data_IF_934278909877
#
_entry.id   IF_934278909877
#
_cell.length_a   1.000
_cell.length_b   1.000
_cell.length_c   1.000
_cell.angle_alpha   90.00
_cell.angle_beta   90.00
_cell.angle_gamma   90.00
#
_symmetry.space_group_name_H-M   'P 1'
#
loop_
_entity.id
_entity.type
_entity.pdbx_description
1 polymer ?
#
# COMPACT_ATOMS: atom_id res chain seq x y z
N UNK A 1 -1.85 -7.43 -8.12
CA UNK A 1 -3.06 -6.46 -7.90
C UNK A 1 -2.00 -6.53 -6.52
N UNK A 2 -1.80 -4.84 -6.11
CA UNK A 2 -1.82 -4.96 -4.06
C UNK A 2 -2.85 -5.64 -3.26
N UNK A 3 -2.75 -6.99 -2.91
CA UNK A 3 -3.49 -7.36 -2.07
C UNK A 3 -3.29 -7.43 -0.21
N UNK A 4 -3.94 -7.53 0.14
CA UNK A 4 -4.57 -7.23 1.88
C UNK A 4 -2.74 -8.10 2.68
N UNK A 5 -2.45 -9.31 1.78
CA UNK A 5 -1.15 -10.10 2.86
C UNK A 5 -0.07 -9.28 2.11
N UNK A 6 -0.20 -9.07 1.18
CA UNK A 6 1.01 -8.46 0.38
C UNK A 6 1.19 -6.54 0.86
N UNK A 7 0.48 -5.68 1.34
CA UNK A 7 0.15 -4.82 2.19
C UNK A 7 1.02 -5.18 3.79
N UNK A 8 0.36 -6.05 4.12
CA UNK A 8 0.52 -6.60 5.68
C UNK A 8 2.02 -7.11 5.67
N UNK A 9 2.95 -7.82 4.92
CA UNK A 9 3.74 -7.78 5.33
C UNK A 9 4.99 -7.03 4.60
N UNK A 10 4.59 -5.93 3.73
CA UNK A 10 5.53 -4.34 3.46
C UNK A 10 5.38 -3.50 5.19
N UNK A 11 4.17 -3.81 5.51
CA UNK A 11 3.90 -2.85 6.67
C UNK A 11 5.17 -3.73 8.03
N UNK A 12 4.53 -4.49 7.86
CA UNK A 12 5.55 -5.58 9.08
C UNK A 12 7.05 -5.60 9.05
N UNK A 13 6.98 -5.54 7.34
CA UNK A 13 8.78 -4.97 7.18
C UNK A 13 9.27 -4.09 7.26
N UNK A 14 8.41 -2.69 7.33
CA UNK A 14 8.69 -1.59 7.65
C UNK A 14 8.98 -1.32 9.51
N UNK A 15 7.96 -1.75 10.34
CA UNK A 15 8.07 -1.89 12.02
C UNK A 15 9.69 -2.40 11.72
N UNK A 16 10.06 -3.97 11.29
CA UNK A 16 10.73 -4.86 11.25
C UNK A 16 12.66 -4.39 10.97
N UNK A 17 12.71 -3.03 10.13
CA UNK A 17 13.77 -2.08 9.52
C UNK A 17 13.79 -1.34 10.81
N UNK A 18 12.44 -0.88 11.38
CA UNK A 18 12.73 0.22 12.31
C UNK A 18 13.67 -0.39 13.81
N UNK A 19 12.72 -1.52 13.94
CA UNK A 19 13.68 -2.40 14.84
C UNK A 19 15.60 -2.63 14.69
N UNK A 20 15.65 -2.97 13.66
CA UNK A 20 16.81 -3.06 13.39
C UNK A 20 17.94 -1.87 12.76
N UNK A 21 16.84 -0.68 12.66
CA UNK A 21 17.50 0.83 12.80
C UNK A 21 17.69 1.22 14.39
N UNK A 22 16.77 0.75 15.57
CA UNK A 22 17.20 1.10 16.76
C UNK A 22 18.26 -0.41 17.42
N UNK A 23 18.81 -1.01 16.65
CA UNK A 23 19.89 -2.04 17.12
C UNK A 23 19.51 -3.18 17.29
N UNK A 24 17.89 -3.85 16.46
CA UNK A 24 17.92 -5.01 17.01
C UNK A 24 18.61 -6.07 15.60
N UNK A 25 19.24 -6.86 16.27
CA UNK A 25 20.11 -8.02 15.26
C UNK A 25 19.40 -8.63 14.18
N UNK A 26 20.13 -9.21 13.56
CA UNK A 26 19.13 -10.36 12.52
C UNK A 26 18.24 -11.61 13.22
N UNK A 27 18.56 -12.15 14.05
CA UNK A 27 17.31 -13.46 15.20
C UNK A 27 17.13 -12.88 15.60
N UNK A 28 16.25 -11.26 16.22
CA UNK A 28 15.77 -10.56 16.81
C UNK A 28 14.52 -10.17 15.98
N UNK A 29 14.84 -9.85 14.87
CA UNK A 29 14.35 -9.71 13.64
C UNK A 29 13.46 -10.71 13.06
N UNK A 30 14.27 -12.05 12.84
CA UNK A 30 13.41 -13.33 12.49
C UNK A 30 12.41 -13.81 13.26
N UNK A 31 13.26 -13.94 14.81
CA UNK A 31 11.97 -14.32 15.84
C UNK A 31 11.10 -13.47 15.54
N UNK A 32 10.71 -11.81 15.84
CA UNK A 32 9.79 -11.03 15.47
C UNK A 32 8.55 -11.61 14.54
N UNK A 33 9.10 -11.94 13.17
CA UNK A 33 8.39 -12.44 11.80
C UNK A 33 8.27 -13.77 12.39
N UNK A 34 8.86 -14.73 12.99
CA UNK A 34 8.45 -15.90 13.77
C UNK A 34 6.66 -15.58 14.18
N UNK A 35 6.87 -14.87 15.53
CA UNK A 35 5.94 -14.60 16.37
C UNK A 35 4.55 -14.32 15.35
N UNK A 36 4.69 -13.01 14.40
CA UNK A 36 4.01 -12.79 13.16
C UNK A 36 3.07 -13.58 12.89
N UNK A 37 3.83 -14.61 11.96
CA UNK A 37 3.51 -15.71 11.18
C UNK A 37 2.64 -16.57 11.81
N UNK A 38 2.83 -16.82 13.52
CA UNK A 38 2.18 -18.26 13.83
C UNK A 38 1.07 -17.29 14.48
N UNK A 39 0.78 -15.74 14.71
CA UNK A 39 -0.20 -15.33 14.91
C UNK A 39 -1.26 -15.33 14.11
N UNK A 40 -0.98 -14.49 12.78
CA UNK A 40 -1.76 -14.91 11.65
C UNK A 40 -2.03 -16.17 11.38
N UNK A 41 -1.62 -17.40 10.89
CA UNK A 41 -1.79 -18.55 11.06
C UNK A 41 -2.76 -18.90 12.22
N UNK A 42 -3.18 -18.65 13.09
CA UNK A 42 -4.10 -18.63 14.22
C UNK A 42 -5.17 -18.11 14.19
N UNK A 43 -5.11 -16.51 13.53
CA UNK A 43 -6.28 -15.84 13.43
C UNK A 43 -7.01 -16.52 12.41
N UNK A 44 -6.14 -17.28 11.08
CA UNK A 44 -7.20 -17.51 9.78
C UNK A 44 -7.56 -19.12 10.53
N UNK A 45 -7.28 -19.86 11.26
CA UNK A 45 -7.48 -20.98 11.37
C UNK A 45 -6.80 -21.80 10.08
N UNK A 46 -5.47 -21.52 9.64
CA UNK A 46 -4.65 -22.08 8.57
C UNK A 46 -3.72 -22.93 9.42
N UNK A 47 -3.73 -24.08 8.91
CA UNK A 47 -2.41 -24.96 9.60
C UNK A 47 -0.88 -24.47 8.43
N UNK A 48 -0.47 -23.87 9.00
CA UNK A 48 1.02 -23.81 8.66
C UNK A 48 2.05 -24.78 9.24
N UNK A 49 2.89 -25.42 8.38
CA UNK A 49 3.99 -26.23 8.82
C UNK A 49 4.72 -25.35 9.94
N UNK A 50 5.58 -25.35 10.67
CA UNK A 50 7.04 -24.75 11.91
C UNK A 50 8.01 -24.36 10.57
N UNK A 51 8.25 -25.33 9.62
CA UNK A 51 8.71 -24.74 8.63
C UNK A 51 8.82 -24.22 7.69
N UNK A 52 7.38 -23.99 7.20
CA UNK A 52 6.94 -23.10 6.49
C UNK A 52 6.68 -21.37 7.24
N UNK A 53 6.72 -21.22 8.86
CA UNK A 53 6.60 -19.89 9.09
C UNK A 53 8.52 -19.76 9.28
N UNK A 54 9.48 -20.74 9.53
CA UNK A 54 10.51 -20.64 9.86
C UNK A 54 11.11 -20.00 8.38
N UNK A 55 10.72 -20.40 7.22
CA UNK A 55 10.96 -20.31 5.95
C UNK A 55 10.70 -18.60 5.71
N UNK A 56 8.87 -18.46 5.61
CA UNK A 56 8.87 -16.85 5.88
C UNK A 56 9.38 -16.11 6.87
N UNK A 57 9.88 -16.22 8.05
CA UNK A 57 10.51 -15.34 8.55
C UNK A 57 12.02 -14.97 8.23
N UNK A 58 12.62 -16.18 7.76
CA UNK A 58 13.94 -15.77 7.52
C UNK A 58 13.78 -15.24 6.38
N UNK A 59 12.93 -15.17 5.39
CA UNK A 59 13.16 -14.79 3.88
C UNK A 59 12.20 -13.32 4.38
N UNK A 60 11.46 -12.52 5.07
CA UNK A 60 11.52 -11.38 5.60
C UNK A 60 12.48 -10.94 6.09
N UNK A 61 13.42 -11.28 7.30
CA UNK A 61 14.32 -10.73 8.14
C UNK A 61 15.21 -10.74 6.93
N UNK A 62 15.87 -11.81 6.23
CA UNK A 62 16.69 -11.35 4.93
C UNK A 62 16.67 -10.22 4.16
N UNK A 63 15.19 -9.48 3.62
CA UNK A 63 15.29 -8.33 2.75
C UNK A 63 15.54 -7.41 4.02
N UNK A 64 15.58 -7.66 5.36
CA UNK A 64 15.81 -5.90 5.97
C UNK A 64 17.14 -6.11 6.17
N UNK A 65 18.09 -7.02 6.07
CA UNK A 65 19.19 -7.17 6.24
C UNK A 65 20.44 -7.36 5.34
N UNK A 66 19.63 -7.44 3.71
CA UNK A 66 20.30 -7.55 2.46
C UNK A 66 20.97 -6.31 2.32
N UNK A 67 22.55 -6.68 2.54
CA UNK A 67 23.27 -5.44 2.31
C UNK A 67 23.48 -4.38 3.32
N UNK A 68 22.88 -4.81 4.16
CA UNK A 68 23.13 -4.20 5.90
C UNK A 68 24.17 -4.91 6.76
N UNK A 69 24.45 -4.58 8.19
CA UNK A 69 24.89 -5.46 8.67
C UNK A 69 23.67 -6.32 9.67
N UNK A 70 24.79 -7.18 10.38
CA UNK A 70 23.76 -7.90 11.04
C UNK A 70 23.12 -7.81 12.39
N UNK A 71 24.19 -6.75 12.62
CA UNK A 71 24.13 -6.34 14.45
C UNK A 71 23.27 -5.46 14.72
N UNK A 72 22.42 -4.71 13.61
CA UNK A 72 21.48 -4.05 13.71
C UNK A 72 22.07 -2.15 13.83
N UNK A 73 21.88 -1.41 13.73
CA UNK A 73 21.65 0.23 13.58
C UNK A 73 22.17 0.46 12.15
N UNK A 74 22.25 -0.86 10.93
CA UNK A 74 22.48 -0.14 9.61
C UNK A 74 21.75 -1.10 8.53
N UNK A 75 20.59 -1.00 8.62
CA UNK A 75 19.90 -2.14 7.81
C UNK A 75 19.32 -1.35 6.42
N UNK A 76 19.12 -2.47 5.78
CA UNK A 76 18.45 -2.09 4.19
C UNK A 76 17.25 -1.46 3.87
N UNK A 77 16.89 -0.31 4.26
CA UNK A 77 15.39 0.21 3.99
C UNK A 77 14.62 0.31 2.67
N UNK A 78 14.76 -0.08 2.07
CA UNK A 78 14.53 -0.66 0.25
C UNK A 78 12.84 -0.57 0.39
N UNK A 79 12.38 -1.52 1.30
CA UNK A 79 11.04 -1.26 1.53
C UNK A 79 10.27 -0.40 2.21
N UNK A 80 10.76 0.53 2.95
CA UNK A 80 10.38 2.04 3.48
C UNK A 80 9.89 2.72 2.05
N UNK A 81 11.13 2.61 0.87
CA UNK A 81 10.61 3.59 0.06
C UNK A 81 9.62 2.92 -1.26
N UNK A 82 9.27 1.78 -0.81
CA UNK A 82 7.84 1.40 -1.64
C UNK A 82 6.81 1.68 -1.12
N UNK A 83 6.78 1.94 0.35
CA UNK A 83 5.61 2.43 0.66
C UNK A 83 5.27 3.86 1.23
N UNK A 84 6.41 4.95 1.35
CA UNK A 84 6.60 6.02 0.70
C UNK A 84 6.32 6.38 -0.64
N UNK A 85 6.82 5.53 -1.75
CA UNK A 85 6.78 5.67 -3.26
C UNK A 85 5.02 5.58 -3.65
N UNK A 86 4.01 4.37 -2.91
CA UNK A 86 2.89 4.52 -3.05
C UNK A 86 2.01 5.62 -2.44
N UNK A 87 2.30 6.14 -0.86
CA UNK A 87 1.53 7.48 -0.46
C UNK A 87 1.83 8.77 -1.35
N UNK A 88 2.90 8.74 -1.85
CA UNK A 88 3.40 9.82 -2.60
C UNK A 88 2.66 10.07 -4.22
N UNK A 89 2.19 8.60 -4.39
CA UNK A 89 1.66 8.48 -5.84
C UNK A 89 -0.22 8.33 -5.83
N UNK A 90 -0.37 8.18 -4.43
CA UNK A 90 -1.68 8.70 -3.79
C UNK A 90 -1.97 9.71 -3.83
N UNK A 91 -1.44 10.84 -2.94
CA UNK A 91 -1.47 12.10 -2.54
C UNK A 91 -1.35 12.96 -3.95
N UNK A 92 -0.32 12.80 -4.56
CA UNK A 92 0.11 13.36 -6.39
C UNK A 92 -1.72 13.28 -6.55
N UNK A 93 -2.01 12.13 -6.97
CA UNK A 93 -3.66 11.44 -8.08
C UNK A 93 -4.45 12.37 -7.17
N UNK A 94 -4.78 12.54 -6.22
CA UNK A 94 -5.41 13.46 -4.92
C UNK A 94 -5.80 14.85 -5.35
N UNK A 95 -4.24 15.00 -5.53
CA UNK A 95 -3.37 17.08 -5.86
C UNK A 95 -4.03 16.93 -7.24
N UNK A 96 -4.07 16.32 -7.89
CA UNK A 96 -4.36 16.38 -9.46
C UNK A 96 -5.99 16.32 -9.75
N UNK A 97 -6.54 15.29 -8.75
CA UNK A 97 -8.51 15.54 -8.60
C UNK A 97 -8.82 16.94 -8.06
N UNK A 98 -8.43 17.55 -7.25
CA UNK A 98 -8.61 18.54 -6.54
C UNK A 98 -8.68 19.57 -6.96
N UNK A 99 -7.44 19.76 -8.07
CA UNK A 99 -6.65 20.95 -8.68
C UNK A 99 -7.81 20.96 -10.15
N UNK A 100 -8.64 19.73 -10.74
CA UNK A 100 -9.30 19.75 -12.05
C UNK A 100 -8.23 19.07 -12.88
N UNK A 101 -7.17 18.45 -12.87
CA UNK A 101 -6.07 18.44 -13.83
C UNK A 101 -6.03 17.18 -14.37
N UNK A 102 -7.07 16.46 -14.29
CA UNK A 102 -7.13 15.08 -14.94
C UNK A 102 -6.18 14.83 -16.62
N UNK A 103 -6.17 16.07 -17.31
CA UNK A 103 -5.44 15.51 -18.08
C UNK A 103 -3.35 15.43 -18.08
N UNK A 104 -3.43 15.28 -16.45
CA UNK A 104 -2.05 15.60 -16.30
C UNK A 104 -1.56 13.37 -15.87
N UNK A 105 -3.15 12.98 -15.51
CA UNK A 105 -2.79 11.59 -15.62
C UNK A 105 -2.24 10.40 -16.67
N UNK A 106 -2.34 10.59 -17.64
CA UNK A 106 -1.54 10.25 -19.01
C UNK A 106 -0.57 10.24 -18.89
N UNK A 107 -0.02 11.55 -18.40
CA UNK A 107 2.32 11.98 -18.34
C UNK A 107 2.15 10.60 -17.25
N UNK A 108 1.94 9.96 -16.46
CA UNK A 108 2.71 8.98 -15.44
C UNK A 108 2.58 7.89 -16.38
N UNK A 109 2.21 7.32 -17.68
CA UNK A 109 2.15 6.83 -18.11
C UNK A 109 3.26 6.90 -19.54
N UNK A 110 4.00 8.06 -19.31
CA UNK A 110 4.90 8.18 -21.35
C UNK A 110 5.94 7.87 -20.92
N UNK A 111 6.59 7.39 -19.58
CA UNK A 111 8.12 6.49 -19.58
C UNK A 111 8.32 6.24 -18.19
N UNK A 112 9.83 6.08 -17.83
CA UNK A 112 10.25 6.53 -16.77
C UNK A 112 10.37 7.98 -16.06
N UNK A 113 9.71 8.45 -14.93
CA UNK A 113 9.47 9.46 -14.84
C UNK A 113 9.36 9.95 -13.30
N UNK A 114 9.98 10.81 -12.62
CA UNK A 114 10.00 11.32 -11.19
C UNK A 114 8.12 12.05 -11.53
N UNK A 115 7.36 12.35 -10.17
CA UNK A 115 6.26 13.07 -10.57
C UNK A 115 6.54 14.68 -10.30
N UNK A 116 7.92 15.01 -10.08
CA UNK A 116 8.68 16.58 -9.87
C UNK A 116 8.68 16.67 -11.56
N UNK A 117 9.20 15.64 -12.17
CA UNK A 117 8.82 16.56 -13.96
C UNK A 117 8.02 16.41 -14.96
N UNK A 118 6.46 16.28 -13.98
CA UNK A 118 5.56 16.76 -14.74
C UNK A 118 5.26 17.75 -15.66
N UNK A 119 6.04 19.17 -15.08
CA UNK A 119 6.31 20.51 -15.31
C UNK A 119 6.63 20.56 -16.85
N UNK A 120 8.17 20.05 -17.10
CA UNK A 120 8.73 19.41 -17.97
C UNK A 120 7.72 18.67 -18.78
N UNK A 121 7.38 17.81 -18.77
CA UNK A 121 6.38 17.05 -19.47
C UNK A 121 5.63 17.51 -20.16
N UNK A 122 4.89 18.35 -19.66
CA UNK A 122 3.70 19.31 -19.96
C UNK A 122 4.17 20.24 -21.02
N UNK A 123 5.96 20.85 -20.59
CA UNK A 123 6.00 21.91 -21.94
C UNK A 123 6.81 20.88 -23.03
N UNK A 124 7.17 19.66 -22.66
CA UNK A 124 7.39 19.17 -23.77
C UNK A 124 6.21 18.36 -25.08
N UNK A 125 4.85 18.18 -24.30
CA UNK A 125 3.73 17.77 -24.81
C UNK A 125 3.18 19.00 -25.55
N UNK A 126 3.27 20.21 -24.97
CA UNK A 126 2.89 21.50 -25.91
C UNK A 126 3.64 21.80 -27.46
N UNK A 127 5.36 21.54 -26.64
CA UNK A 127 5.80 21.36 -27.96
C UNK A 127 5.87 20.16 -29.13
N UNK A 128 4.93 19.68 -28.76
CA UNK A 128 4.51 18.29 -29.31
C UNK A 128 5.78 17.35 -29.61
N UNK A 129 6.46 17.08 -28.61
CA UNK A 129 8.25 16.50 -28.51
C UNK A 129 7.32 15.08 -27.91
N UNK A 130 6.50 15.47 -27.02
CA UNK A 130 6.27 13.99 -26.00
C UNK A 130 5.22 13.16 -26.56
N UNK A 131 4.56 12.24 -26.58
CA UNK A 131 3.59 11.21 -27.47
C UNK A 131 2.62 10.61 -26.43
N UNK A 132 1.30 10.35 -26.45
CA UNK A 132 0.70 10.23 -25.85
C UNK A 132 1.29 8.42 -25.40
N UNK A 133 0.53 8.24 -24.41
CA UNK A 133 1.41 6.94 -24.24
C UNK A 133 0.47 6.03 -24.37
N UNK A 134 1.14 4.33 -25.43
CA UNK A 134 0.46 3.72 -26.35
C UNK A 134 -0.55 2.66 -24.91
N UNK A 135 -0.09 2.35 -23.90
CA UNK A 135 -0.98 1.35 -23.03
C UNK A 135 -1.14 2.03 -21.80
N UNK A 136 -2.16 1.98 -21.81
CA UNK A 136 -3.00 2.62 -20.53
C UNK A 136 -3.59 1.16 -19.11
N UNK A 137 -3.33 1.59 -18.29
CA UNK A 137 -4.61 0.31 -17.73
C UNK A 137 -5.72 0.82 -17.20
N UNK A 138 -6.82 0.01 -16.98
CA UNK A 138 -8.32 0.39 -17.51
C UNK A 138 -8.75 1.41 -16.85
N UNK A 139 -8.63 1.29 -15.28
CA UNK A 139 -8.59 2.63 -13.96
C UNK A 139 -8.02 4.09 -14.80
N UNK A 140 -6.84 3.73 -15.55
CA UNK A 140 -6.66 5.42 -15.95
C UNK A 140 -7.10 5.75 -17.34
N UNK A 141 -7.21 4.88 -18.30
CA UNK A 141 -8.24 5.06 -19.17
C UNK A 141 -9.10 5.50 -19.13
N UNK A 142 -10.38 5.38 -17.88
CA UNK A 142 -11.27 5.80 -17.13
C UNK A 142 -10.85 6.97 -16.61
N UNK A 143 -11.17 8.08 -17.14
CA UNK A 143 -11.16 9.35 -16.13
C UNK A 143 -12.30 9.81 -15.20
N UNK A 144 -13.66 9.64 -16.07
CA UNK A 144 -14.84 9.36 -14.38
C UNK A 144 -14.67 8.53 -13.79
N UNK A 145 -14.09 7.03 -13.87
CA UNK A 145 -14.31 6.64 -12.29
C UNK A 145 -13.08 7.14 -11.80
N UNK A 146 -11.90 7.20 -12.02
CA UNK A 146 -10.75 8.07 -11.34
C UNK A 146 -10.82 9.03 -10.26
N UNK A 147 -11.36 10.55 -11.14
CA UNK A 147 -11.89 11.31 -10.64
C UNK A 147 -13.02 11.19 -9.15
N UNK A 148 -14.13 10.05 -9.78
CA UNK A 148 -15.12 10.08 -8.99
C UNK A 148 -14.25 8.87 -7.90
N UNK A 149 -13.61 8.22 -7.80
CA UNK A 149 -13.09 7.59 -6.69
C UNK A 149 -12.45 8.45 -5.80
N UNK A 150 -11.07 9.11 -6.24
CA UNK A 150 -10.18 10.03 -5.69
C UNK A 150 -10.95 11.34 -5.14
N UNK A 151 -11.87 12.02 -5.58
CA UNK A 151 -12.83 12.24 -4.92
C UNK A 151 -13.40 11.86 -4.05
N UNK A 152 -14.34 10.61 -4.14
CA UNK A 152 -15.08 9.91 -2.73
C UNK A 152 -13.84 9.49 -2.02
N UNK A 153 -12.45 8.95 -2.31
CA UNK A 153 -11.91 8.62 -0.94
C UNK A 153 -11.16 10.22 -0.59
N UNK A 154 -10.94 11.32 -1.06
CA UNK A 154 -10.70 12.50 -0.63
C UNK A 154 -12.16 13.24 0.76
N UNK A 155 -13.04 12.12 0.52
CA UNK A 155 -14.24 12.50 1.09
C UNK A 155 -14.21 11.75 2.15
N UNK A 156 -13.84 10.37 2.31
CA UNK A 156 -13.97 9.81 2.89
C UNK A 156 -12.75 10.24 4.40
N UNK A 157 -12.06 10.80 4.28
CA UNK A 157 -10.49 11.13 5.12
C UNK A 157 -11.24 12.11 6.13
N UNK A 158 -12.06 13.02 5.54
CA UNK A 158 -12.97 14.02 6.62
C UNK A 158 -14.12 13.28 7.19
N UNK A 159 -14.73 11.96 6.55
CA UNK A 159 -15.53 11.29 7.40
C UNK A 159 -14.79 10.56 8.80
N UNK A 160 -15.37 11.31 9.80
CA UNK A 160 -15.21 10.75 11.21
C UNK A 160 -15.89 9.19 11.53
N UNK A 161 -15.37 8.03 11.04
CA UNK A 161 -15.52 6.89 11.10
C UNK A 161 -16.08 6.46 12.49
N UNK A 162 -15.46 6.77 13.65
CA UNK A 162 -16.52 6.35 15.05
C UNK A 162 -17.57 7.05 15.01
N UNK A 163 -17.86 8.20 14.39
CA UNK A 163 -19.33 8.88 14.53
C UNK A 163 -20.31 7.90 13.56
N UNK A 164 -19.98 6.97 12.50
CA UNK A 164 -20.46 6.16 11.58
C UNK A 164 -20.52 4.76 12.63
N UNK A 165 -19.79 4.15 12.79
CA UNK A 165 -19.73 3.21 14.12
C UNK A 165 -21.24 3.13 14.96
N UNK A 166 -21.08 4.52 15.43
CA UNK A 166 -21.85 4.82 17.24
C UNK A 166 -22.91 4.63 16.16
N UNK A 167 -23.67 5.57 15.32
CA UNK A 167 -24.56 5.66 14.86
C UNK A 167 -25.22 4.68 14.47
N UNK A 168 -24.58 3.63 13.86
CA UNK A 168 -25.18 2.40 12.96
C UNK A 168 -25.27 1.33 13.87
N UNK A 169 -24.66 1.32 14.71
CA UNK A 169 -24.28 0.30 16.31
C UNK A 169 -25.74 0.21 16.49
N UNK A 170 -26.53 0.94 16.79
CA UNK A 170 -27.64 0.55 17.32
C UNK A 170 -28.73 0.31 16.44
N UNK A 171 -28.46 0.73 15.08
CA UNK A 171 -29.10 -0.27 14.30
C UNK A 171 -28.76 -1.43 13.94
N UNK A 172 -27.45 -1.62 13.87
CA UNK A 172 -27.48 -2.93 13.81
C UNK A 172 -27.49 -4.06 14.57
N UNK A 173 -27.26 -3.69 15.72
CA UNK A 173 -27.71 -4.21 17.20
C UNK A 173 -29.25 -4.48 17.07
N UNK A 174 -30.15 -3.63 16.75
CA UNK A 174 -31.40 -4.53 16.31
C UNK A 174 -32.11 -5.18 15.09
N UNK A 175 -31.06 -5.43 14.22
CA UNK A 175 -31.38 -5.66 13.13
C UNK A 175 -31.67 -7.35 13.39
N UNK A 176 -32.62 -8.31 12.92
CA UNK A 176 -32.82 -9.49 13.35
C UNK A 176 -31.46 -10.28 12.03
N UNK A 177 -31.77 -11.88 12.41
CA UNK A 177 -30.10 -12.33 11.29
C UNK A 177 -31.00 -12.42 9.75
N UNK A 178 -30.17 -11.74 8.82
CA UNK A 178 -30.81 -11.88 7.44
C UNK A 178 -30.22 -13.43 7.25
N UNK A 179 -31.89 -14.13 6.55
CA UNK A 179 -31.61 -15.03 5.95
C UNK A 179 -32.31 -15.01 5.00
N UNK A 180 -31.15 -15.64 3.41
CA UNK A 180 -32.47 -15.45 2.89
C UNK A 180 -32.71 -17.06 2.51
N UNK A 181 -33.53 -17.41 1.46
CA UNK A 181 -33.89 -18.80 1.15
C UNK A 181 -33.14 -19.11 -0.19
N UNK A 182 -32.34 -20.17 -0.06
CA UNK A 182 -32.03 -20.78 -1.38
C UNK A 182 -32.36 -20.99 -2.45
N UNK A 183 -31.69 -20.73 -3.66
CA UNK A 183 -32.77 -20.42 -4.98
C UNK A 183 -32.98 -21.99 -5.40
#
# INVERSE_FOLDING_TARGET
>A
CMDLDRLSRLADRVLAIQMAIDGADFIEVYRYFLERGADLAGRRSEQATDEQLERVAFEQARRVFRGGVLEGGAPFTKDVVYLDGLLRVHDFLRAVVAAGRADILQLLFCGKLSLNDIPVLCELADMGLLRAPKFLPPWAADRRFLVSYLAYSGFLERVRIGRVHKRYAEVLASAPVARFARP
#
